data_IF_476750624666
#
_entry.id   IF_476750624666
#
_cell.length_a   1.000
_cell.length_b   1.000
_cell.length_c   1.000
_cell.angle_alpha   90.00
_cell.angle_beta   90.00
_cell.angle_gamma   90.00
#
_symmetry.space_group_name_H-M   'P 1'
#
loop_
_entity.id
_entity.type
_entity.pdbx_description
1 polymer ?
#
# COMPACT_ATOMS: atom_id res chain seq x y z
N UNK A 1 -9.46 -38.22 7.73
CA UNK A 1 -8.60 -37.36 7.98
C UNK A 1 -9.59 -35.70 7.37
N UNK A 2 -9.14 -35.00 7.87
CA UNK A 2 -9.03 -33.73 7.54
C UNK A 2 -7.91 -32.71 7.03
N UNK A 3 -8.20 -32.52 5.40
CA UNK A 3 -7.08 -31.71 4.94
C UNK A 3 -7.41 -30.23 4.28
N UNK A 4 -6.91 -29.52 5.07
CA UNK A 4 -7.23 -28.10 4.51
C UNK A 4 -5.58 -27.21 3.54
N UNK A 5 -6.36 -26.83 2.27
CA UNK A 5 -5.44 -26.19 1.69
C UNK A 5 -5.78 -24.69 1.66
N UNK A 6 -4.91 -23.79 2.07
CA UNK A 6 -4.94 -22.76 2.54
C UNK A 6 -3.85 -22.12 1.02
N UNK A 7 -4.61 -20.94 0.69
CA UNK A 7 -3.90 -20.74 -0.46
C UNK A 7 -2.93 -19.42 0.11
N UNK A 8 -2.03 -19.67 0.70
CA UNK A 8 -1.36 -18.33 1.10
C UNK A 8 -0.29 -17.78 0.04
N UNK A 9 -0.51 -16.53 -0.47
CA UNK A 9 0.50 -15.95 -1.27
C UNK A 9 2.31 -15.63 -0.76
N UNK A 10 2.01 -15.73 0.34
CA UNK A 10 3.51 -14.78 1.11
C UNK A 10 4.50 -15.99 1.15
N UNK A 11 5.47 -15.85 0.94
CA UNK A 11 7.12 -16.36 1.41
C UNK A 11 7.35 -17.01 2.75
N UNK A 12 6.39 -16.11 3.52
CA UNK A 12 7.31 -15.95 4.84
C UNK A 12 6.17 -16.90 5.59
N UNK A 13 6.77 -17.99 6.70
CA UNK A 13 5.97 -19.27 7.00
C UNK A 13 5.19 -19.04 8.64
N UNK A 14 5.31 -17.49 8.85
CA UNK A 14 4.91 -17.44 10.20
C UNK A 14 3.51 -18.09 10.21
N UNK A 15 2.73 -17.46 9.45
CA UNK A 15 0.76 -18.14 9.66
C UNK A 15 1.05 -19.97 9.20
N UNK A 16 1.69 -20.43 8.75
CA UNK A 16 2.15 -21.82 8.93
C UNK A 16 2.61 -22.05 10.21
N UNK A 17 3.27 -21.77 10.77
CA UNK A 17 4.16 -21.76 12.47
C UNK A 17 2.65 -21.66 13.35
N UNK A 18 1.68 -20.46 13.18
CA UNK A 18 0.94 -20.67 13.62
C UNK A 18 0.13 -21.98 13.72
N UNK A 19 -0.40 -22.26 12.77
CA UNK A 19 -1.03 -23.50 13.23
C UNK A 19 0.16 -24.48 13.38
N UNK A 20 1.16 -24.74 13.49
CA UNK A 20 1.91 -25.79 13.97
C UNK A 20 1.77 -25.09 15.58
N UNK A 21 2.02 -24.33 16.03
CA UNK A 21 1.92 -24.33 17.38
C UNK A 21 0.51 -24.41 17.72
N UNK A 22 -0.35 -24.64 17.32
CA UNK A 22 -1.95 -24.49 17.39
C UNK A 22 -1.41 -26.27 17.24
N UNK A 23 -1.26 -26.74 16.50
CA UNK A 23 -1.36 -28.69 16.89
C UNK A 23 -0.59 -29.14 18.22
N UNK A 24 0.74 -28.48 18.57
CA UNK A 24 1.38 -28.82 19.36
C UNK A 24 0.35 -28.48 20.60
N UNK A 25 0.02 -27.06 20.86
CA UNK A 25 -0.94 -26.99 22.24
C UNK A 25 -2.11 -28.02 22.53
N UNK A 26 -2.96 -28.07 21.51
CA UNK A 26 -4.18 -29.16 21.25
C UNK A 26 -3.96 -30.50 21.58
N UNK A 27 -2.40 -31.34 21.20
CA UNK A 27 -1.98 -32.38 21.28
C UNK A 27 -2.64 -33.38 20.26
N UNK A 28 -3.48 -32.74 19.15
CA UNK A 28 -3.87 -33.57 17.90
C UNK A 28 -2.47 -34.05 17.19
N UNK A 29 -2.97 -35.09 16.74
CA UNK A 29 -1.69 -36.15 15.35
C UNK A 29 -2.45 -34.78 14.24
N UNK A 30 -1.54 -34.34 13.81
CA UNK A 30 -1.89 -33.20 12.51
C UNK A 30 0.08 -32.59 11.79
N UNK A 31 -0.38 -32.02 11.12
CA UNK A 31 1.30 -31.67 10.51
C UNK A 31 1.03 -30.62 9.34
N UNK A 32 1.55 -29.79 9.55
CA UNK A 32 1.38 -29.02 8.51
C UNK A 32 2.57 -28.41 7.98
N UNK A 33 2.53 -27.91 6.58
CA UNK A 33 3.32 -28.12 5.34
C UNK A 33 3.12 -26.64 4.73
N UNK A 34 4.15 -25.77 4.81
CA UNK A 34 4.47 -24.90 3.72
C UNK A 34 4.82 -24.81 1.78
N UNK A 35 4.39 -25.11 0.99
CA UNK A 35 5.15 -24.69 -0.21
C UNK A 35 4.70 -24.03 -1.14
N UNK A 36 5.53 -23.01 -1.87
CA UNK A 36 4.99 -22.17 -2.76
C UNK A 36 4.40 -21.25 -2.24
N UNK A 37 2.57 -21.04 -2.93
CA UNK A 37 1.79 -20.33 -2.74
C UNK A 37 0.68 -20.63 -1.78
N UNK A 38 0.60 -22.09 -1.19
CA UNK A 38 -0.46 -23.04 -0.53
C UNK A 38 0.56 -23.27 0.65
N UNK A 39 -0.73 -23.87 1.86
CA UNK A 39 -0.28 -23.84 3.12
C UNK A 39 -1.21 -25.36 3.09
N UNK A 40 -0.26 -27.02 3.56
CA UNK A 40 -0.99 -27.81 3.70
C UNK A 40 -1.63 -27.95 5.31
N UNK A 41 -2.39 -28.12 5.32
CA UNK A 41 -2.78 -28.35 6.70
C UNK A 41 -3.20 -29.91 7.21
N UNK A 42 -2.88 -31.16 7.81
CA UNK A 42 -3.70 -32.33 7.70
C UNK A 42 -3.28 -32.83 9.66
N UNK A 43 -4.85 -33.13 9.45
CA UNK A 43 -5.38 -33.71 10.85
C UNK A 43 -5.92 -34.74 11.43
N UNK A 44 -5.97 -35.27 11.77
CA UNK A 44 -6.25 -36.48 12.20
C UNK A 44 -8.14 -36.20 12.93
N UNK A 45 -8.88 -37.01 12.73
CA UNK A 45 -9.95 -36.24 12.38
C UNK A 45 -10.75 -38.18 13.63
N UNK A 46 -9.88 -38.95 13.68
CA UNK A 46 -10.45 -40.23 14.63
C UNK A 46 -10.86 -39.65 16.23
N UNK A 47 -10.06 -38.38 16.77
CA UNK A 47 -10.43 -38.40 18.16
C UNK A 47 -11.37 -36.25 17.50
N UNK A 48 -12.80 -37.01 18.67
CA UNK A 48 -13.13 -35.61 18.04
C UNK A 48 -13.01 -34.70 19.18
N UNK A 49 -12.31 -34.88 20.40
CA UNK A 49 -12.04 -33.95 21.41
C UNK A 49 -11.09 -33.30 21.22
N UNK A 50 -10.17 -33.46 20.47
CA UNK A 50 -8.76 -33.23 20.22
C UNK A 50 -9.16 -31.91 18.51
N UNK A 51 -9.93 -32.76 17.93
CA UNK A 51 -10.25 -31.66 16.79
C UNK A 51 -11.02 -30.65 17.49
N UNK A 52 -11.65 -30.68 18.53
CA UNK A 52 -12.73 -29.87 18.94
C UNK A 52 -11.70 -28.60 19.52
N UNK A 53 -10.61 -29.22 20.46
CA UNK A 53 -9.74 -28.54 21.18
C UNK A 53 -9.25 -27.86 20.15
N UNK A 54 -8.44 -28.38 19.17
CA UNK A 54 -7.73 -27.63 17.95
C UNK A 54 -8.89 -26.47 17.55
N UNK A 55 -9.77 -26.35 16.97
CA UNK A 55 -11.01 -25.47 16.54
C UNK A 55 -11.41 -24.37 17.31
N UNK A 56 -11.12 -24.72 18.39
CA UNK A 56 -11.22 -23.57 19.59
C UNK A 56 -10.23 -22.79 19.47
N UNK A 57 -8.81 -23.34 19.51
CA UNK A 57 -7.68 -22.64 19.58
C UNK A 57 -7.46 -21.97 18.44
N UNK A 58 -7.81 -22.21 17.66
CA UNK A 58 -7.77 -21.77 16.32
C UNK A 58 -8.61 -20.36 16.29
N UNK A 59 -9.58 -20.88 16.69
CA UNK A 59 -10.63 -19.45 16.56
C UNK A 59 -10.01 -18.20 17.97
N UNK A 60 -9.56 -19.05 18.70
CA UNK A 60 -9.14 -17.93 19.72
C UNK A 60 -7.89 -17.29 19.07
N UNK A 61 -6.69 -18.33 18.92
CA UNK A 61 -5.65 -17.39 18.67
C UNK A 61 -4.43 -17.49 16.97
N UNK A 62 -5.56 -18.19 16.68
CA UNK A 62 -5.01 -17.70 14.74
C UNK A 62 -5.40 -16.60 14.54
N UNK A 63 -4.13 -15.49 14.09
CA UNK A 63 -4.70 -14.08 13.70
C UNK A 63 -5.24 -14.53 12.21
N UNK A 64 -5.58 -13.69 11.89
CA UNK A 64 -5.94 -12.79 9.75
C UNK A 64 -5.12 -12.79 9.62
N UNK A 65 -4.30 -12.84 8.67
CA UNK A 65 -3.47 -12.42 7.81
C UNK A 65 -3.65 -12.04 6.39
N UNK A 66 -3.28 -10.86 5.90
CA UNK A 66 -3.40 -9.91 4.55
C UNK A 66 -3.23 -11.16 2.89
N UNK A 67 -2.50 -11.97 3.19
CA UNK A 67 -2.13 -13.12 2.73
C UNK A 67 -2.93 -14.43 2.24
N UNK A 68 -3.65 -14.59 3.00
CA UNK A 68 -4.65 -15.81 2.92
C UNK A 68 -5.48 -15.31 1.61
N UNK A 69 -6.12 -16.03 0.75
CA UNK A 69 -6.78 -15.92 -0.50
C UNK A 69 -8.26 -17.15 -0.02
N UNK A 70 -7.98 -18.20 0.44
CA UNK A 70 -9.25 -19.08 0.06
C UNK A 70 -8.45 -20.76 0.91
N UNK A 71 -9.47 -21.12 1.43
CA UNK A 71 -9.32 -22.47 2.02
C UNK A 71 -10.38 -23.28 1.57
N UNK A 72 -10.19 -24.66 1.38
CA UNK A 72 -10.50 -25.21 1.04
C UNK A 72 -10.36 -26.61 1.97
N UNK A 73 -11.50 -27.33 2.49
CA UNK A 73 -11.19 -28.65 3.23
C UNK A 73 -11.51 -29.60 2.60
N UNK A 74 -11.30 -30.98 2.65
CA UNK A 74 -11.15 -32.03 2.10
C UNK A 74 -11.34 -33.19 3.38
N UNK A 75 -12.02 -34.00 2.79
CA UNK A 75 -11.76 -35.58 3.82
C UNK A 75 -11.17 -36.62 3.09
N UNK A 76 -9.86 -37.11 3.47
CA UNK A 76 -8.92 -37.74 2.57
C UNK A 76 -8.54 -38.93 3.41
N UNK A 77 -8.01 -40.13 2.46
CA UNK A 77 -8.16 -41.31 2.79
C UNK A 77 -5.86 -40.90 3.05
N UNK A 78 -4.94 -40.15 3.28
CA UNK A 78 -3.74 -40.33 3.72
C UNK A 78 -2.76 -40.78 4.90
N UNK A 79 -1.73 -40.77 4.98
CA UNK A 79 -0.62 -40.72 6.29
C UNK A 79 -0.69 -39.12 6.61
N UNK A 80 -0.69 -39.04 7.55
CA UNK A 80 -0.22 -37.76 8.12
C UNK A 80 1.09 -37.93 8.78
N UNK A 81 1.90 -37.05 8.27
CA UNK A 81 3.88 -37.34 8.60
C UNK A 81 4.10 -36.68 9.63
N UNK A 82 5.15 -36.30 10.14
CA UNK A 82 6.01 -36.53 11.36
C UNK A 82 6.62 -34.77 10.78
N UNK A 83 6.43 -33.84 9.86
CA UNK A 83 6.80 -33.05 9.34
C UNK A 83 6.10 -31.97 10.77
N UNK A 84 7.86 -31.15 10.99
CA UNK A 84 7.36 -29.58 12.09
C UNK A 84 7.79 -28.52 11.07
N UNK A 85 7.02 -27.37 10.99
CA UNK A 85 7.93 -26.76 10.30
C UNK A 85 8.34 -25.61 11.98
N UNK A 86 9.54 -25.00 11.38
CA UNK A 86 10.22 -23.78 12.33
C UNK A 86 10.88 -22.89 10.99
N UNK A 87 10.16 -21.72 11.85
CA UNK A 87 10.46 -20.32 10.85
C UNK A 87 11.05 -19.83 11.32
N UNK A 88 11.49 -18.90 10.39
CA UNK A 88 13.14 -17.86 10.78
C UNK A 88 12.54 -16.32 11.34
N UNK A 89 13.17 -15.75 12.78
CA UNK A 89 12.76 -14.75 13.35
C UNK A 89 12.19 -13.80 11.87
N UNK A 90 10.51 -12.87 12.54
CA UNK A 90 10.24 -12.06 11.16
C UNK A 90 9.68 -11.23 11.95
N UNK A 91 9.40 -9.69 11.55
CA UNK A 91 8.96 -8.74 11.87
C UNK A 91 7.37 -8.88 11.64
N UNK A 92 7.13 -9.69 12.80
CA UNK A 92 5.42 -9.67 12.77
C UNK A 92 4.69 -8.90 14.38
N UNK A 93 3.14 -8.90 14.11
CA UNK A 93 3.23 -7.79 15.26
C UNK A 93 2.88 -9.07 16.34
N UNK A 94 2.07 -8.43 17.60
CA UNK A 94 1.74 -9.69 18.39
C UNK A 94 0.51 -10.57 18.08
N UNK A 95 0.15 -11.70 18.60
CA UNK A 95 -0.57 -12.62 17.93
C UNK A 95 -1.73 -12.19 19.05
N UNK A 96 -3.06 -12.88 18.56
CA UNK A 96 -4.10 -12.47 19.75
C UNK A 96 -3.38 -13.05 21.10
N UNK A 97 -2.78 -14.25 21.14
CA UNK A 97 -2.74 -14.91 22.33
C UNK A 97 -1.61 -13.86 23.56
N UNK A 98 -0.94 -13.24 22.58
CA UNK A 98 0.11 -12.55 23.46
C UNK A 98 -0.28 -10.77 23.69
N UNK A 99 -1.40 -10.62 22.75
CA UNK A 99 -2.07 -9.33 22.92
C UNK A 99 -3.38 -9.72 24.39
N UNK A 100 -3.62 -10.77 24.30
CA UNK A 100 -4.72 -11.34 25.93
C UNK A 100 -3.73 -11.11 26.86
N UNK A 101 -2.15 -11.99 26.75
CA UNK A 101 -1.11 -11.83 27.64
C UNK A 101 -0.62 -10.55 28.56
N UNK A 102 -0.66 -9.49 27.51
CA UNK A 102 -0.32 -8.25 27.86
C UNK A 102 -1.25 -7.39 28.71
N UNK A 103 -2.46 -7.40 28.26
CA UNK A 103 -3.34 -6.66 29.00
C UNK A 103 -3.94 -7.65 30.06
N UNK A 104 -3.98 -8.82 30.35
CA UNK A 104 -4.55 -9.00 31.26
C UNK A 104 -3.76 -9.18 32.48
N UNK A 105 -4.20 -8.67 33.94
CA UNK A 105 -3.49 -8.75 34.83
C UNK A 105 -3.32 -9.75 36.00
N UNK A 106 -4.00 -10.69 35.42
CA UNK A 106 -3.20 -11.98 36.09
C UNK A 106 -2.39 -12.75 35.09
N UNK A 107 -2.21 -12.46 34.03
CA UNK A 107 -0.81 -12.80 33.09
C UNK A 107 0.42 -12.56 33.76
N UNK A 108 1.62 -13.21 33.79
CA UNK A 108 3.13 -12.98 33.81
C UNK A 108 3.68 -11.91 32.69
N UNK A 109 3.18 -11.41 31.64
CA UNK A 109 3.19 -10.84 30.87
C UNK A 109 2.35 -9.35 30.88
N UNK A 110 1.75 -9.56 31.81
CA UNK A 110 1.32 -7.95 31.97
C UNK A 110 1.73 -6.71 31.81
N UNK A 111 1.33 -6.28 31.16
CA UNK A 111 2.32 -4.66 30.57
C UNK A 111 3.96 -4.84 30.62
N UNK A 112 4.11 -6.19 30.19
CA UNK A 112 5.40 -6.72 29.89
C UNK A 112 5.99 -6.53 28.61
N UNK A 113 7.13 -4.87 28.37
CA UNK A 113 7.10 -4.64 27.39
C UNK A 113 8.78 -5.14 26.59
N UNK A 114 8.87 -6.34 27.08
CA UNK A 114 9.85 -6.89 26.50
C UNK A 114 9.48 -8.27 25.70
N UNK A 115 7.98 -8.34 26.09
CA UNK A 115 7.25 -9.57 25.27
C UNK A 115 7.24 -9.85 23.77
N UNK A 116 7.84 -10.88 23.17
CA UNK A 116 7.92 -11.28 22.27
C UNK A 116 6.94 -12.33 21.33
N UNK A 117 6.48 -12.29 20.24
CA UNK A 117 5.80 -13.37 19.93
C UNK A 117 6.59 -14.62 19.23
N UNK A 118 6.21 -15.91 20.54
CA UNK A 118 6.99 -16.88 19.97
C UNK A 118 5.78 -18.02 19.63
N UNK A 119 5.48 -17.72 19.28
CA UNK A 119 3.55 -19.03 19.45
C UNK A 119 3.72 -18.99 17.28
N UNK A 120 4.64 -18.71 16.49
CA UNK A 120 4.91 -19.57 15.68
C UNK A 120 6.08 -19.89 14.69
N UNK A 121 6.09 -20.99 15.94
CA UNK A 121 7.38 -22.19 15.46
C UNK A 121 8.63 -21.22 15.45
N UNK A 122 8.82 -20.31 15.70
CA UNK A 122 10.19 -19.69 15.04
C UNK A 122 11.61 -20.06 16.05
N UNK A 123 12.43 -20.53 15.32
CA UNK A 123 13.83 -20.53 16.21
C UNK A 123 13.80 -19.79 17.33
N UNK A 124 14.11 -18.46 17.18
CA UNK A 124 14.31 -17.66 18.05
C UNK A 124 13.16 -16.42 17.69
N UNK A 125 13.40 -15.35 18.74
CA UNK A 125 12.86 -14.09 18.81
C UNK A 125 13.27 -13.14 18.19
N UNK A 126 12.13 -12.33 17.52
CA UNK A 126 12.69 -10.95 16.56
C UNK A 126 12.39 -9.84 17.34
N UNK A 127 14.17 -9.38 17.38
CA UNK A 127 13.91 -8.10 18.34
C UNK A 127 14.04 -6.70 17.57
N UNK A 128 13.08 -6.01 17.50
CA UNK A 128 13.34 -4.77 17.22
C UNK A 128 12.99 -3.68 17.90
N UNK A 129 13.71 -2.42 17.27
CA UNK A 129 13.48 -1.50 17.91
C UNK A 129 12.79 -0.31 17.62
N UNK A 130 12.13 -0.16 18.15
CA UNK A 130 11.14 0.96 18.05
C UNK A 130 10.94 2.58 18.38
N UNK A 131 11.94 3.21 17.69
CA UNK A 131 11.90 4.67 18.59
C UNK A 131 10.44 5.57 17.73
N UNK A 132 9.42 4.91 17.87
CA UNK A 132 8.54 5.93 17.34
C UNK A 132 7.77 6.98 18.34
N UNK A 133 7.54 8.13 18.21
CA UNK A 133 6.70 8.82 19.55
C UNK A 133 5.32 8.67 19.36
N UNK A 134 4.41 8.97 19.86
CA UNK A 134 2.79 8.76 20.21
C UNK A 134 2.55 10.22 20.86
N UNK A 135 1.47 10.95 20.54
CA UNK A 135 1.35 12.07 20.77
C UNK A 135 -0.56 12.29 20.86
N UNK A 136 -0.90 13.12 21.66
CA UNK A 136 -2.21 13.40 21.56
C UNK A 136 -2.11 14.71 20.45
N UNK A 137 -1.09 15.33 20.36
CA UNK A 137 -1.38 16.27 19.13
C UNK A 137 -0.64 16.00 17.82
N UNK A 138 -1.69 16.92 17.29
CA UNK A 138 -1.10 16.84 15.43
C UNK A 138 -0.23 17.33 15.32
N UNK A 139 0.51 16.84 14.18
CA UNK A 139 1.96 17.32 13.60
C UNK A 139 1.20 17.22 12.30
N UNK A 140 2.51 18.23 11.51
CA UNK A 140 2.04 18.26 10.19
C UNK A 140 2.81 16.72 9.35
N UNK A 141 1.58 15.54 8.56
CA UNK A 141 2.45 14.59 7.83
C UNK A 141 1.80 13.43 9.52
N UNK A 142 1.67 13.88 10.09
CA UNK A 142 0.79 12.55 11.31
C UNK A 142 0.34 11.43 10.66
N UNK A 143 0.11 10.20 10.48
CA UNK A 143 -0.67 9.08 10.76
C UNK A 143 -1.37 8.67 12.12
N UNK A 144 -2.28 8.29 12.34
CA UNK A 144 -3.11 7.84 13.39
C UNK A 144 -3.00 6.13 13.81
N UNK A 145 -2.82 6.09 15.36
CA UNK A 145 -2.39 5.16 15.89
C UNK A 145 -3.98 4.88 16.39
N UNK A 146 -4.60 3.70 15.93
CA UNK A 146 -5.55 3.33 16.34
C UNK A 146 -5.59 2.54 17.83
N UNK A 147 -5.67 3.58 19.05
CA UNK A 147 -5.88 2.95 20.75
C UNK A 147 -7.14 1.92 20.85
N UNK A 148 -8.37 2.28 20.48
CA UNK A 148 -9.21 1.69 20.56
C UNK A 148 -10.41 1.48 19.61
N UNK A 149 -10.03 -0.21 19.15
CA UNK A 149 -10.87 -0.51 18.03
C UNK A 149 -12.55 -0.61 18.35
N UNK A 150 -12.57 -0.60 19.35
CA UNK A 150 -14.33 -0.56 18.98
C UNK A 150 -14.59 1.30 18.85
N UNK A 151 -13.94 2.05 18.71
CA UNK A 151 -14.05 3.33 18.54
C UNK A 151 -13.97 3.75 16.93
N UNK A 152 -13.33 2.73 16.04
CA UNK A 152 -13.48 2.89 14.82
C UNK A 152 -13.93 3.52 13.66
N UNK A 153 -15.15 2.64 13.90
CA UNK A 153 -16.90 3.53 13.02
C UNK A 153 -16.83 4.14 14.01
N UNK A 154 -16.70 5.40 14.78
CA UNK A 154 -16.83 6.61 15.30
C UNK A 154 -15.85 7.83 14.46
N UNK A 155 -14.65 7.22 14.62
CA UNK A 155 -13.44 7.78 14.26
C UNK A 155 -13.32 7.97 12.64
N UNK A 156 -13.40 6.71 11.80
CA UNK A 156 -13.18 6.64 10.25
C UNK A 156 -14.67 5.92 9.59
N UNK A 157 -14.68 6.24 8.09
CA UNK A 157 -15.35 5.45 7.34
C UNK A 157 -13.93 4.20 6.50
N UNK A 158 -14.82 3.21 6.98
CA UNK A 158 -14.04 2.08 7.02
C UNK A 158 -15.08 0.93 6.21
N UNK A 159 -14.53 0.30 4.78
CA UNK A 159 -15.18 -1.20 4.63
C UNK A 159 -14.98 -2.73 5.55
N UNK A 160 -15.62 -3.32 5.65
CA UNK A 160 -15.24 -4.40 6.48
C UNK A 160 -13.93 -5.44 6.25
N UNK A 161 -13.34 -5.23 4.83
CA UNK A 161 -12.11 -5.92 4.36
C UNK A 161 -10.92 -4.79 4.70
N UNK A 162 -11.19 -3.40 4.33
CA UNK A 162 -10.34 -2.63 5.23
C UNK A 162 -9.94 -2.88 6.64
N UNK A 163 -11.42 -3.01 7.59
CA UNK A 163 -11.34 -3.44 8.87
C UNK A 163 -9.87 -4.39 8.88
N UNK A 164 -10.18 -5.64 8.29
CA UNK A 164 -9.68 -6.88 8.56
C UNK A 164 -8.24 -6.75 7.87
N UNK A 165 -7.98 -6.19 7.23
CA UNK A 165 -6.30 -5.42 6.73
C UNK A 165 -5.80 -4.70 7.84
N UNK A 166 -6.62 -3.59 8.18
CA UNK A 166 -6.23 -3.04 9.48
C UNK A 166 -5.59 -3.79 10.57
N UNK A 167 -6.54 -4.94 11.09
CA UNK A 167 -5.87 -6.12 12.33
C UNK A 167 -5.61 -6.97 12.39
N UNK A 168 -5.10 -7.38 10.47
CA UNK A 168 -4.08 -8.59 10.32
C UNK A 168 -3.09 -8.50 11.13
N UNK A 169 -2.46 -9.65 11.08
CA UNK A 169 -0.81 -9.73 11.97
C UNK A 169 0.04 -9.22 11.31
N UNK A 170 -0.21 -8.13 10.08
CA UNK A 170 1.12 -8.00 9.66
C UNK A 170 0.81 -6.25 9.49
N UNK A 171 -0.39 -5.49 10.24
CA UNK A 171 -0.60 -4.45 10.73
C UNK A 171 -0.27 -3.42 9.75
N UNK A 172 -1.16 -3.05 8.30
CA UNK A 172 -0.77 -2.31 7.57
C UNK A 172 -0.82 -1.11 7.72
N UNK A 173 -0.48 0.24 7.49
CA UNK A 173 -0.99 1.65 7.01
C UNK A 173 -2.25 1.72 5.93
N UNK A 174 -3.13 2.23 6.82
CA UNK A 174 -3.88 2.14 5.45
C UNK A 174 -4.26 3.29 5.40
N UNK A 175 -5.27 4.47 4.36
CA UNK A 175 -5.28 5.42 4.46
C UNK A 175 -6.94 5.12 4.54
N UNK A 176 -7.66 6.20 5.17
CA UNK A 176 -9.01 6.33 6.26
C UNK A 176 -9.42 7.59 5.74
N UNK A 177 -11.12 7.46 5.19
CA UNK A 177 -11.63 8.69 5.17
C UNK A 177 -11.94 9.12 6.39
N UNK A 178 -11.67 10.19 6.89
CA UNK A 178 -11.99 10.76 8.67
C UNK A 178 -13.70 11.19 8.82
N UNK A 179 -14.34 10.56 9.63
CA UNK A 179 -15.57 10.75 9.76
C UNK A 179 -15.83 11.42 11.25
N UNK A 180 -14.79 11.83 12.25
CA UNK A 180 -14.95 12.32 13.27
C UNK A 180 -14.37 13.94 13.10
N UNK A 181 -15.57 14.72 13.48
CA UNK A 181 -15.43 16.25 12.99
C UNK A 181 -14.24 16.63 13.97
N UNK A 182 -13.91 16.58 14.98
CA UNK A 182 -12.90 16.65 15.96
C UNK A 182 -11.79 16.36 14.65
N UNK A 183 -11.29 15.18 14.53
CA UNK A 183 -9.95 14.63 13.95
C UNK A 183 -10.02 15.46 12.66
N UNK A 184 -11.19 15.82 11.45
CA UNK A 184 -11.31 16.58 10.56
C UNK A 184 -10.60 18.71 11.50
N UNK A 185 -10.92 18.94 12.34
CA UNK A 185 -10.85 20.23 12.98
C UNK A 185 -9.05 20.39 13.04
N UNK A 186 -8.55 19.46 13.83
CA UNK A 186 -7.09 19.08 14.11
C UNK A 186 -6.29 18.95 13.19
N UNK A 187 -6.57 18.20 11.73
CA UNK A 187 -6.19 17.97 10.69
C UNK A 187 -6.15 18.98 9.71
N UNK A 188 -7.15 20.03 9.84
CA UNK A 188 -7.54 20.18 8.53
C UNK A 188 -7.73 19.17 7.18
N UNK A 189 -8.47 18.32 7.03
CA UNK A 189 -8.16 17.03 6.21
C UNK A 189 -9.29 16.51 6.22
N UNK A 190 -9.78 15.69 5.11
CA UNK A 190 -11.10 14.47 4.86
C UNK A 190 -10.48 13.36 4.84
N UNK A 191 -8.80 13.31 4.81
CA UNK A 191 -8.23 11.70 4.65
C UNK A 191 -6.94 11.85 5.66
N UNK A 192 -6.85 10.29 6.15
CA UNK A 192 -5.41 10.09 6.98
C UNK A 192 -5.36 8.80 6.97
N UNK A 193 -4.00 8.79 7.18
CA UNK A 193 -3.32 7.93 7.12
C UNK A 193 -4.04 6.92 8.92
N UNK A 194 -3.84 5.88 8.86
CA UNK A 194 -4.30 4.81 10.12
C UNK A 194 -3.77 3.80 10.09
N UNK A 195 -3.02 3.38 11.84
CA UNK A 195 -2.70 2.15 11.44
C UNK A 195 -2.95 0.97 13.05
N UNK A 196 -3.10 0.03 13.03
CA UNK A 196 -3.01 -0.52 14.23
C UNK A 196 -2.16 -0.80 14.99
N UNK A 197 -2.14 -0.84 16.59
CA UNK A 197 -0.84 -1.28 17.00
C UNK A 197 -0.05 -2.23 17.07
N UNK A 198 1.16 -2.20 16.36
CA UNK A 198 1.92 -3.30 15.54
C UNK A 198 2.81 -4.11 16.11
N UNK A 199 3.50 -3.77 17.26
CA UNK A 199 4.55 -4.00 18.08
C UNK A 199 3.87 -3.93 19.57
N UNK A 200 5.06 -4.29 20.51
CA UNK A 200 4.49 -4.61 22.05
C UNK A 200 4.30 -2.81 22.44
N UNK A 201 5.55 -2.31 21.84
CA UNK A 201 5.50 -0.69 22.51
C UNK A 201 4.12 -0.45 22.01
N UNK A 202 4.05 0.03 20.64
CA UNK A 202 2.53 0.59 20.34
C UNK A 202 1.56 0.54 21.23
N UNK A 203 1.51 -1.41 21.60
CA UNK A 203 0.11 -1.73 22.13
C UNK A 203 0.12 -1.19 23.43
N UNK A 204 1.36 -1.21 24.03
CA UNK A 204 1.54 -0.65 25.16
C UNK A 204 0.88 0.80 25.38
N UNK A 205 1.26 1.76 24.97
CA UNK A 205 1.02 2.92 24.66
C UNK A 205 -0.89 2.98 24.07
N UNK A 206 -1.60 2.13 23.45
CA UNK A 206 -2.91 2.07 22.96
C UNK A 206 -3.36 1.73 24.07
N UNK A 207 -2.77 0.54 25.00
CA UNK A 207 -3.53 0.30 26.36
C UNK A 207 -3.54 1.36 27.17
N UNK A 208 -2.73 2.10 27.45
CA UNK A 208 -2.36 3.19 28.91
C UNK A 208 -3.22 4.40 27.78
N UNK A 209 -3.66 5.06 26.66
CA UNK A 209 -3.77 5.65 25.85
C UNK A 209 -5.81 5.19 25.56
N UNK A 210 -6.13 4.63 25.54
CA UNK A 210 -7.30 3.85 25.95
C UNK A 210 -8.27 4.42 27.17
N UNK A 211 -7.72 3.59 28.31
CA UNK A 211 -7.33 4.04 29.89
C UNK A 211 -7.88 5.25 30.29
N UNK A 212 -6.95 6.09 29.31
CA UNK A 212 -7.05 7.66 29.59
C UNK A 212 -8.07 7.81 28.52
N UNK A 213 -8.86 7.51 27.88
CA UNK A 213 -10.11 7.78 27.41
C UNK A 213 -9.79 8.32 25.91
N UNK A 214 -9.03 8.15 25.42
CA UNK A 214 -8.26 8.40 24.40
C UNK A 214 -8.09 7.15 22.92
N UNK A 215 -9.24 7.31 22.37
CA UNK A 215 -9.17 6.33 21.63
C UNK A 215 -8.05 6.16 20.39
N UNK A 216 -6.88 7.28 20.05
CA UNK A 216 -6.25 7.60 18.76
C UNK A 216 -5.00 8.29 19.53
N UNK A 217 -3.91 8.07 19.07
CA UNK A 217 -2.92 8.92 18.84
C UNK A 217 -2.08 9.30 17.20
N UNK A 218 -1.65 10.09 17.34
CA UNK A 218 -0.84 11.00 16.33
C UNK A 218 0.76 10.69 16.67
N UNK A 219 1.12 9.67 15.24
CA UNK A 219 2.31 9.44 15.65
C UNK A 219 3.20 9.70 13.62
N UNK A 220 4.55 10.16 13.55
CA UNK A 220 4.97 10.34 12.77
C UNK A 220 6.07 9.01 12.48
N UNK A 221 5.65 8.08 11.90
CA UNK A 221 6.29 6.60 11.82
C UNK A 221 6.97 6.47 10.87
N UNK A 222 8.24 5.54 11.20
CA UNK A 222 8.99 4.56 10.03
C UNK A 222 8.18 4.36 8.77
N UNK A 223 8.27 4.35 7.89
CA UNK A 223 7.94 3.48 6.52
C UNK A 223 8.51 1.98 7.16
N UNK A 224 7.27 0.78 6.84
CA UNK A 224 6.73 -0.17 7.14
C UNK A 224 6.18 -1.49 6.76
N UNK A 225 5.26 -0.82 6.57
CA UNK A 225 4.14 -1.43 4.98
C UNK A 225 2.81 -0.90 5.38
N UNK A 226 2.99 -0.27 4.51
CA UNK A 226 1.59 0.87 3.19
C UNK A 226 1.05 -0.22 2.27
N UNK A 227 -0.17 -0.25 2.32
CA UNK A 227 -0.93 -0.90 1.30
C UNK A 227 -2.18 -0.21 0.50
N UNK A 228 -2.68 -0.27 -0.28
CA UNK A 228 -3.60 0.33 -0.81
C UNK A 228 -4.89 -0.79 -1.57
N UNK A 229 -5.82 -0.61 -0.91
CA UNK A 229 -6.80 -1.49 -1.49
C UNK A 229 -7.93 -0.86 -2.69
N UNK A 230 -8.01 -1.07 -3.54
CA UNK A 230 -9.03 -0.59 -4.16
C UNK A 230 -9.71 -2.06 -5.64
N UNK A 231 -11.05 -1.75 -5.17
CA UNK A 231 -12.34 -2.78 -5.55
C UNK A 231 -11.57 -3.99 -4.39
N UNK A 232 -11.62 -5.35 -5.37
CA UNK A 232 -11.36 -6.58 -4.39
C UNK A 232 -9.37 -6.71 -4.26
N UNK A 233 -8.91 -6.12 -4.91
CA UNK A 233 -7.56 -5.68 -5.19
C UNK A 233 -6.78 -4.99 -4.33
N UNK A 234 -5.67 -5.87 -3.61
CA UNK A 234 -4.72 -4.63 -2.87
C UNK A 234 -2.98 -5.01 -3.41
N UNK A 235 -2.66 -3.58 -3.20
CA UNK A 235 -1.31 -3.94 -3.76
C UNK A 235 -0.23 -3.04 -2.13
N UNK A 236 1.12 -3.47 -2.19
CA UNK A 236 1.72 -3.59 -0.98
C UNK A 236 2.60 -2.19 -1.62
N UNK A 237 2.42 -0.66 -1.41
CA UNK A 237 2.89 0.68 -1.55
C UNK A 237 4.63 0.33 -1.26
N UNK A 238 4.92 0.49 -0.34
CA UNK A 238 6.01 -0.03 0.48
C UNK A 238 5.94 -0.79 1.61
N UNK A 239 6.93 -1.60 1.65
CA UNK A 239 7.28 -2.27 2.99
C UNK A 239 8.67 -2.57 3.69
N UNK A 240 8.79 -2.33 4.69
CA UNK A 240 10.21 -3.10 5.67
C UNK A 240 10.07 -4.24 5.82
N UNK A 241 8.50 -4.47 6.69
CA UNK A 241 8.53 -6.09 6.60
C UNK A 241 7.51 -6.58 6.13
N UNK A 242 7.60 -7.70 6.17
CA UNK A 242 6.60 -9.44 5.94
C UNK A 242 6.77 -9.24 3.90
N UNK A 243 6.91 -8.23 3.17
CA UNK A 243 6.84 -8.13 1.67
C UNK A 243 8.13 -9.19 1.10
N UNK A 244 7.99 -9.81 0.29
CA UNK A 244 9.06 -10.86 -0.25
C UNK A 244 10.51 -9.73 -0.87
N UNK A 245 11.90 -9.96 -0.07
CA UNK A 245 13.04 -9.82 -0.63
C UNK A 245 12.88 -9.94 -2.20
N UNK A 246 13.84 -8.58 -2.66
CA UNK A 246 13.77 -9.04 -3.81
C UNK A 246 15.52 -9.55 -4.17
N UNK A 247 15.23 -10.28 -4.84
CA UNK A 247 16.61 -10.81 -5.87
C UNK A 247 17.35 -9.86 -6.79
N UNK A 248 18.38 -10.06 -6.44
CA UNK A 248 19.70 -9.25 -7.30
C UNK A 248 19.80 -9.71 -8.36
N UNK A 249 18.46 -9.63 -9.59
CA UNK A 249 18.55 -10.19 -10.77
C UNK A 249 19.02 -8.92 -11.33
N UNK A 250 19.24 -7.12 -11.12
CA UNK A 250 20.07 -6.40 -11.74
C UNK A 250 20.13 -5.57 -11.56
N UNK A 251 21.27 -4.73 -11.37
CA UNK A 251 21.94 -3.95 -11.25
C UNK A 251 21.12 -2.14 -11.17
N UNK A 252 20.71 -2.24 -11.62
CA UNK A 252 19.73 -0.95 -11.48
C UNK A 252 18.03 -1.47 -10.87
N UNK A 253 18.20 -0.39 -9.68
CA UNK A 253 17.33 -0.63 -8.98
C UNK A 253 15.40 -0.85 -9.08
N UNK A 254 15.51 -0.08 -10.31
CA UNK A 254 13.91 -0.03 -11.22
C UNK A 254 14.11 -1.15 -11.59
N UNK A 255 15.09 -1.66 -12.67
CA UNK A 255 14.84 -2.95 -13.51
C UNK A 255 14.61 -4.17 -12.83
N UNK A 256 15.17 -4.09 -11.58
CA UNK A 256 16.02 -5.55 -10.96
C UNK A 256 14.48 -5.79 -10.07
N UNK A 257 13.23 -4.54 -9.94
CA UNK A 257 11.95 -4.80 -9.12
C UNK A 257 10.98 -5.07 -10.78
N UNK A 258 11.40 -4.71 -11.67
CA UNK A 258 10.53 -5.39 -12.75
C UNK A 258 10.79 -6.45 -12.98
N UNK A 259 12.19 -6.95 -12.92
CA UNK A 259 12.30 -8.35 -13.03
C UNK A 259 11.69 -9.32 -12.40
N UNK A 260 12.22 -8.70 -10.95
CA UNK A 260 11.22 -9.86 -9.80
C UNK A 260 9.96 -9.78 -9.77
N UNK A 261 9.33 -8.49 -10.15
CA UNK A 261 8.00 -8.65 -10.73
C UNK A 261 7.49 -9.75 -11.51
N UNK A 262 8.28 -9.71 -12.67
CA UNK A 262 8.12 -9.86 -13.61
C UNK A 262 8.37 -11.51 -13.49
N UNK A 263 9.01 -11.92 -12.61
CA UNK A 263 9.65 -13.66 -12.13
C UNK A 263 8.54 -14.10 -11.24
N UNK A 264 7.79 -12.94 -10.31
CA UNK A 264 6.64 -13.33 -9.89
C UNK A 264 5.42 -13.86 -10.38
N UNK A 265 5.38 -13.25 -11.47
CA UNK A 265 4.19 -13.30 -12.60
C UNK A 265 3.95 -14.64 -13.23
N UNK A 266 5.45 -14.95 -13.50
CA UNK A 266 5.80 -15.91 -14.92
C UNK A 266 5.76 -15.83 -15.71
N UNK A 267 6.16 -14.12 -16.03
CA UNK A 267 6.16 -13.75 -17.47
C UNK A 267 7.72 -13.72 -17.58
N UNK A 268 8.11 -14.63 -18.82
CA UNK A 268 9.24 -14.54 -19.79
C UNK A 268 9.50 -12.94 -20.34
N UNK A 269 8.62 -12.76 -21.18
CA UNK A 269 8.34 -11.43 -21.43
C UNK A 269 7.18 -10.62 -20.73
N UNK A 270 7.38 -8.72 -20.96
CA UNK A 270 6.48 -8.54 -20.83
C UNK A 270 6.82 -6.86 -20.57
N UNK A 271 5.98 -5.92 -20.90
CA UNK A 271 6.03 -4.37 -20.77
C UNK A 271 5.97 -3.70 -19.51
N UNK A 272 5.82 -3.22 -18.95
CA UNK A 272 6.13 -1.69 -17.73
C UNK A 272 6.06 -0.86 -17.80
N UNK A 273 5.45 -0.18 -16.74
CA UNK A 273 5.18 1.22 -16.02
C UNK A 273 5.50 1.45 -15.23
N UNK A 274 6.78 1.76 -14.68
CA UNK A 274 7.08 2.42 -13.71
C UNK A 274 7.04 3.77 -13.33
N UNK A 275 5.27 4.20 -12.47
CA UNK A 275 4.79 5.19 -12.24
C UNK A 275 5.18 6.02 -10.48
N UNK A 276 6.23 6.77 -10.31
CA UNK A 276 7.03 6.75 -9.37
C UNK A 276 6.99 8.48 -9.21
N UNK A 277 6.71 9.05 -7.98
CA UNK A 277 7.10 10.46 -7.55
C UNK A 277 8.33 10.39 -8.19
N UNK A 278 9.43 10.10 -8.14
CA UNK A 278 10.70 10.30 -8.15
C UNK A 278 11.41 10.34 -9.81
N UNK A 279 10.59 9.27 -10.76
CA UNK A 279 10.82 9.60 -12.02
C UNK A 279 9.57 8.14 -12.78
N UNK A 280 8.85 8.69 -13.65
CA UNK A 280 8.04 7.96 -14.49
C UNK A 280 9.16 7.42 -15.98
N UNK A 281 8.76 5.69 -16.03
CA UNK A 281 9.42 5.18 -17.14
C UNK A 281 8.50 4.26 -17.30
N UNK A 282 9.24 3.54 -18.63
CA UNK A 282 8.49 2.62 -19.12
C UNK A 282 9.64 1.44 -19.20
N UNK A 283 9.14 0.32 -19.58
CA UNK A 283 10.39 -0.70 -19.48
C UNK A 283 9.96 -1.94 -20.00
N UNK A 284 10.77 -2.47 -20.80
CA UNK A 284 10.34 -3.70 -21.79
C UNK A 284 11.39 -4.97 -21.53
N UNK A 285 10.91 -6.24 -20.77
CA UNK A 285 11.39 -7.50 -21.27
C UNK A 285 10.77 -8.49 -21.91
N UNK A 286 11.94 -8.33 -22.90
CA UNK A 286 12.19 -9.49 -23.48
C UNK A 286 12.74 -11.18 -23.30
N UNK A 287 13.11 -11.96 -24.10
CA UNK A 287 13.42 -13.47 -23.28
C UNK A 287 15.49 -13.40 -23.29
N UNK A 288 15.67 -12.56 -24.09
CA UNK A 288 17.25 -11.87 -23.36
C UNK A 288 17.27 -11.08 -23.14
N UNK A 289 16.91 -9.83 -22.63
CA UNK A 289 17.09 -8.42 -22.27
C UNK A 289 16.06 -8.02 -21.45
N UNK A 290 16.17 -7.06 -20.81
CA UNK A 290 15.57 -6.16 -20.19
C UNK A 290 16.06 -4.73 -20.10
N UNK A 291 15.19 -3.61 -20.89
CA UNK A 291 15.39 -2.23 -21.20
C UNK A 291 14.46 -1.36 -20.77
N UNK A 292 15.03 -0.35 -20.84
CA UNK A 292 13.84 1.15 -20.03
C UNK A 292 14.04 1.78 -21.51
N UNK A 293 13.00 1.15 -22.75
CA UNK A 293 12.93 2.50 -23.65
C UNK A 293 12.29 3.72 -23.52
N UNK A 294 11.91 4.18 -22.45
CA UNK A 294 11.43 5.57 -22.13
C UNK A 294 11.35 5.58 -21.06
N UNK A 295 12.18 6.95 -20.64
CA UNK A 295 12.55 7.53 -19.45
C UNK A 295 12.68 8.95 -19.51
N UNK A 296 10.82 9.36 -18.93
CA UNK A 296 10.40 10.55 -18.65
C UNK A 296 11.96 11.33 -17.95
N UNK A 297 11.96 12.37 -18.47
CA UNK A 297 13.39 13.70 -18.55
C UNK A 297 12.92 13.90 -16.88
N UNK A 298 13.47 14.33 -15.90
CA UNK A 298 12.97 15.67 -14.83
C UNK A 298 12.23 16.69 -14.82
N UNK A 299 11.11 16.85 -14.44
CA UNK A 299 10.52 17.95 -14.29
C UNK A 299 11.57 19.03 -13.76
N UNK A 300 11.32 20.02 -14.37
CA UNK A 300 11.54 21.20 -14.38
C UNK A 300 11.02 22.57 -14.16
N UNK A 301 10.57 22.90 -13.19
CA UNK A 301 9.34 24.14 -13.30
C UNK A 301 10.08 25.33 -13.76
N UNK A 302 11.00 25.75 -13.52
CA UNK A 302 11.21 26.81 -14.09
C UNK A 302 11.67 26.93 -15.63
N UNK A 303 12.41 25.56 -16.26
CA UNK A 303 12.11 25.60 -17.98
C UNK A 303 10.76 25.12 -18.45
N UNK A 304 9.92 24.73 -17.64
CA UNK A 304 9.04 24.74 -17.66
C UNK A 304 7.60 25.87 -18.36
N UNK A 305 8.34 26.99 -17.48
CA UNK A 305 7.66 28.24 -17.18
C UNK A 305 7.77 29.42 -18.12
N UNK A 306 9.27 29.43 -18.58
CA UNK A 306 10.05 29.61 -19.58
C UNK A 306 9.58 29.43 -21.06
N UNK A 307 9.17 28.01 -21.29
CA UNK A 307 9.16 27.05 -22.33
C UNK A 307 7.50 27.65 -22.47
N UNK A 308 6.82 28.26 -21.38
CA UNK A 308 5.46 28.10 -21.43
C UNK A 308 5.18 29.70 -21.70
N UNK A 309 6.43 30.69 -21.43
CA UNK A 309 6.57 32.13 -21.79
C UNK A 309 6.85 32.41 -23.34
N UNK A 310 7.70 31.95 -23.77
CA UNK A 310 7.83 31.95 -25.10
C UNK A 310 7.02 31.33 -25.94
N UNK A 311 5.82 30.50 -25.69
CA UNK A 311 4.94 29.88 -26.59
C UNK A 311 3.78 30.72 -26.73
N UNK A 312 3.08 30.88 -28.56
CA UNK A 312 2.19 32.44 -27.98
C UNK A 312 0.78 32.51 -27.58
N UNK A 313 0.38 30.90 -27.40
CA UNK A 313 -0.90 30.46 -26.75
C UNK A 313 -0.46 30.51 -24.76
N UNK A 314 0.41 29.98 -24.80
CA UNK A 314 0.95 29.49 -23.13
C UNK A 314 1.00 31.03 -22.37
N UNK A 315 1.80 31.83 -23.32
CA UNK A 315 2.22 32.96 -22.83
C UNK A 315 0.83 34.30 -22.64
N UNK A 316 0.20 34.16 -23.75
CA UNK A 316 -1.40 34.50 -22.97
C UNK A 316 -1.36 34.03 -22.19
N UNK A 317 -2.07 32.56 -21.75
CA UNK A 317 -2.39 31.80 -20.77
C UNK A 317 -1.65 32.42 -19.41
N UNK A 318 0.02 32.84 -19.41
CA UNK A 318 0.48 33.17 -18.02
C UNK A 318 0.25 34.00 -17.51
N UNK A 319 -0.11 35.25 -19.06
CA UNK A 319 -0.46 36.44 -18.53
C UNK A 319 -1.65 37.06 -17.61
N UNK A 320 -3.04 35.90 -18.32
CA UNK A 320 -4.28 36.35 -18.06
C UNK A 320 -4.71 35.69 -16.22
N UNK A 321 -3.57 34.33 -15.99
CA UNK A 321 -3.58 33.54 -15.01
C UNK A 321 -2.55 34.42 -14.29
N UNK A 322 -1.68 35.35 -14.05
CA UNK A 322 -0.94 36.57 -13.46
C UNK A 322 -1.98 37.34 -13.06
N UNK A 323 -2.88 37.80 -13.85
CA UNK A 323 -3.79 38.80 -13.52
C UNK A 323 -5.42 38.66 -12.39
N UNK A 324 -5.75 37.21 -12.18
CA UNK A 324 -6.04 36.29 -11.11
C UNK A 324 -5.94 36.08 -9.94
N UNK A 325 -4.42 35.44 -10.41
CA UNK A 325 -3.46 34.49 -9.26
C UNK A 325 -1.82 34.76 -9.03
N UNK A 326 -2.45 36.15 -9.02
CA UNK A 326 -0.93 36.63 -8.97
C UNK A 326 -0.02 35.93 -7.86
N UNK A 327 -0.46 36.11 -6.24
CA UNK A 327 0.23 34.92 -5.28
C UNK A 327 0.68 33.53 -5.42
N UNK A 328 -0.23 32.90 -6.23
CA UNK A 328 0.34 31.77 -6.88
C UNK A 328 1.60 31.73 -8.13
N UNK A 329 1.26 32.47 -9.35
CA UNK A 329 2.57 32.89 -9.89
C UNK A 329 3.42 33.46 -9.19
N UNK A 330 3.83 34.10 -8.55
CA UNK A 330 5.06 34.31 -7.72
C UNK A 330 5.44 33.95 -7.05
N UNK A 331 4.70 32.56 -6.22
CA UNK A 331 5.32 31.60 -5.63
C UNK A 331 5.86 30.36 -6.15
N UNK A 332 5.30 30.00 -7.73
CA UNK A 332 6.16 29.48 -8.65
C UNK A 332 7.30 29.87 -9.01
N UNK A 333 7.69 31.22 -8.96
CA UNK A 333 9.11 31.78 -9.96
C UNK A 333 9.70 31.64 -8.50
N UNK A 334 9.31 31.61 -7.36
CA UNK A 334 10.39 32.17 -6.15
C UNK A 334 11.50 30.89 -5.99
N UNK A 335 11.36 29.82 -6.52
CA UNK A 335 12.10 28.52 -6.25
C UNK A 335 11.71 27.76 -7.14
N UNK A 336 12.58 26.55 -7.29
CA UNK A 336 12.24 25.03 -7.44
C UNK A 336 11.27 24.55 -7.13
N UNK A 337 10.62 23.74 -7.73
CA UNK A 337 9.02 22.61 -7.24
C UNK A 337 9.12 21.13 -7.92
N UNK A 338 9.01 20.29 -7.19
CA UNK A 338 8.48 19.32 -8.30
C UNK A 338 7.15 19.07 -8.77
N UNK A 339 6.83 18.24 -9.50
CA UNK A 339 5.57 18.35 -10.41
C UNK A 339 4.24 18.28 -9.65
N UNK A 340 4.19 17.25 -8.60
CA UNK A 340 3.33 17.68 -7.64
C UNK A 340 3.27 18.68 -6.69
N UNK A 341 4.24 19.10 -6.39
CA UNK A 341 4.19 20.45 -5.57
C UNK A 341 4.14 21.65 -6.23
N UNK A 342 4.21 21.93 -7.63
CA UNK A 342 4.18 22.97 -8.42
C UNK A 342 2.36 22.62 -9.18
N UNK A 343 2.00 21.25 -9.10
CA UNK A 343 0.59 21.48 -9.28
C UNK A 343 -0.10 21.85 -7.63
N UNK A 344 0.44 21.37 -6.51
CA UNK A 344 -0.55 21.42 -5.23
C UNK A 344 -0.09 23.45 -5.22
N UNK A 345 0.67 23.88 -5.40
CA UNK A 345 0.50 25.42 -5.13
C UNK A 345 -0.24 25.83 -6.26
N UNK A 346 -0.65 25.67 -8.06
CA UNK A 346 -1.30 25.82 -8.37
C UNK A 346 -3.14 25.59 -8.14
N UNK A 347 -3.24 24.99 -7.67
CA UNK A 347 -4.63 24.02 -6.89
C UNK A 347 -4.85 24.30 -5.69
N UNK A 348 -4.02 25.53 -4.95
CA UNK A 348 -4.25 25.56 -3.58
C UNK A 348 -4.55 24.55 -2.85
N UNK A 349 -3.37 23.75 -2.34
CA UNK A 349 -3.64 22.28 -1.91
C UNK A 349 -3.21 22.50 -0.24
N UNK A 350 -3.80 22.67 0.53
CA UNK A 350 -3.12 23.15 1.93
C UNK A 350 -1.17 22.43 2.26
N UNK A 351 -1.92 20.71 1.94
CA UNK A 351 -0.25 20.11 1.87
C UNK A 351 0.43 19.75 0.36
N UNK A 352 1.29 20.75 0.55
CA UNK A 352 1.90 20.40 -0.70
C UNK A 352 2.73 19.50 -1.41
N UNK A 353 2.79 18.89 -2.61
CA UNK A 353 3.59 17.95 -2.73
C UNK A 353 2.37 16.46 -3.22
N UNK A 354 2.88 15.46 -3.82
CA UNK A 354 1.88 14.37 -4.20
C UNK A 354 0.36 14.02 -3.46
N UNK A 355 1.26 13.93 -1.93
CA UNK A 355 0.56 13.57 -0.79
C UNK A 355 -0.83 14.41 -0.70
N UNK A 356 -0.60 15.85 -0.76
CA UNK A 356 -1.97 16.30 -0.62
C UNK A 356 -2.81 16.46 -1.69
N UNK A 357 -2.23 16.54 -3.03
CA UNK A 357 -2.43 16.46 -4.44
C UNK A 357 -3.45 15.12 -4.45
N UNK A 358 -3.48 14.05 -3.83
CA UNK A 358 -3.64 12.63 -4.31
C UNK A 358 -5.02 12.99 -2.71
N UNK A 359 -4.77 13.40 -1.88
CA UNK A 359 -5.92 13.66 -0.87
C UNK A 359 -7.14 14.54 -1.82
N UNK A 360 -6.51 15.48 -2.40
CA UNK A 360 -7.48 16.89 -2.77
C UNK A 360 -8.24 16.29 -4.27
N UNK A 361 -8.16 14.82 -4.75
CA UNK A 361 -8.62 14.21 -5.95
C UNK A 361 -9.53 13.50 -5.46
N UNK A 362 -9.43 12.61 -4.32
CA UNK A 362 -10.38 11.75 -3.63
C UNK A 362 -11.44 12.22 -2.79
N UNK A 363 -11.38 14.22 -2.98
CA UNK A 363 -13.20 14.78 -2.66
C UNK A 363 -13.85 14.84 -3.99
N UNK A 364 -13.59 14.46 -5.33
CA UNK A 364 -14.44 14.25 -6.02
C UNK A 364 -15.06 12.93 -6.29
N UNK A 365 -16.56 12.93 -5.85
CA UNK A 365 -17.35 11.88 -6.41
C UNK A 365 -18.26 11.90 -7.34
N UNK A 366 -17.84 12.50 -8.29
CA UNK A 366 -18.28 12.04 -9.64
C UNK A 366 -17.32 11.21 -10.67
N UNK A 367 -18.39 10.87 -12.04
CA UNK A 367 -17.49 10.05 -12.34
C UNK A 367 -16.80 10.73 -13.99
N UNK A 368 -15.93 10.98 -14.49
CA UNK A 368 -15.06 10.85 -15.39
C UNK A 368 -14.25 12.54 -15.07
N UNK A 369 -13.02 12.84 -15.84
CA UNK A 369 -12.65 13.97 -15.27
C UNK A 369 -12.58 14.97 -16.86
N UNK A 370 -11.84 16.42 -16.02
CA UNK A 370 -11.55 17.26 -17.40
C UNK A 370 -10.20 16.47 -18.76
N UNK A 371 -10.16 16.79 -19.43
CA UNK A 371 -9.07 16.36 -20.72
C UNK A 371 -8.04 17.21 -20.57
N UNK A 372 -7.34 16.50 -19.61
CA UNK A 372 -5.95 17.09 -19.15
C UNK A 372 -4.48 16.96 -20.08
N UNK A 373 -4.29 17.55 -21.06
CA UNK A 373 -3.08 17.10 -21.87
C UNK A 373 -2.25 17.01 -21.65
N UNK A 374 -1.79 15.59 -21.05
CA UNK A 374 -0.62 15.18 -21.12
C UNK A 374 0.13 14.52 -22.73
N UNK A 375 0.93 15.48 -23.42
CA UNK A 375 1.38 15.02 -25.01
C UNK A 375 2.52 14.20 -24.49
N UNK A 376 3.05 13.07 -25.23
CA UNK A 376 4.03 12.46 -25.65
C UNK A 376 4.55 12.92 -26.74
N UNK A 377 6.13 13.59 -26.51
CA UNK A 377 7.01 14.17 -27.45
C UNK A 377 8.21 13.89 -27.43
N UNK A 378 8.86 13.65 -28.47
CA UNK A 378 10.29 12.86 -28.63
C UNK A 378 10.97 12.62 -27.39
N UNK A 379 10.34 11.58 -26.94
CA UNK A 379 10.70 10.35 -25.96
C UNK A 379 9.65 11.11 -24.33
N UNK A 380 9.39 12.17 -24.00
CA UNK A 380 9.10 12.74 -23.01
C UNK A 380 7.70 12.96 -22.47
N UNK A 381 7.72 13.84 -21.47
CA UNK A 381 6.35 14.16 -20.93
C UNK A 381 6.19 15.78 -21.65
N UNK A 382 5.19 16.31 -22.26
CA UNK A 382 5.07 18.08 -22.24
C UNK A 382 4.58 18.13 -21.10
N UNK A 383 5.10 18.79 -19.99
CA UNK A 383 4.88 19.25 -19.22
C UNK A 383 4.21 20.88 -19.06
N UNK A 384 4.43 21.34 -19.99
CA UNK A 384 3.92 22.84 -20.47
C UNK A 384 2.46 22.45 -21.13
N UNK A 385 2.05 21.40 -21.95
CA UNK A 385 0.97 21.29 -21.62
C UNK A 385 0.21 21.06 -20.82
N UNK A 386 0.56 19.95 -19.65
CA UNK A 386 -0.09 19.34 -18.51
C UNK A 386 -0.26 20.72 -17.47
N UNK A 387 0.79 21.91 -17.30
CA UNK A 387 0.69 23.04 -16.43
C UNK A 387 -0.24 23.77 -17.28
N UNK A 388 -0.44 24.02 -18.32
CA UNK A 388 -1.20 25.07 -19.02
C UNK A 388 -2.71 24.56 -19.26
N UNK A 389 -3.02 22.89 -19.21
CA UNK A 389 -4.35 22.53 -19.16
C UNK A 389 -4.67 22.96 -17.80
N UNK A 390 -4.14 22.54 -16.69
CA UNK A 390 -4.18 23.01 -15.26
C UNK A 390 -4.51 24.25 -14.86
N UNK A 391 -3.86 25.21 -15.20
CA UNK A 391 -3.71 26.56 -15.13
C UNK A 391 -5.39 27.17 -15.96
N UNK A 392 -5.31 26.57 -17.26
CA UNK A 392 -6.63 26.78 -17.83
C UNK A 392 -7.84 26.44 -16.86
N UNK A 393 -8.17 25.63 -16.43
CA UNK A 393 -9.32 24.96 -16.13
C UNK A 393 -9.60 25.59 -14.58
N UNK A 394 -8.52 26.15 -13.58
CA UNK A 394 -8.69 26.72 -13.04
C UNK A 394 -9.16 28.10 -13.17
N UNK A 395 -8.59 28.78 -14.22
CA UNK A 395 -9.07 30.11 -14.83
C UNK A 395 -10.55 30.43 -15.54
N UNK A 396 -10.95 29.14 -16.12
CA UNK A 396 -12.32 28.77 -16.02
C UNK A 396 -13.42 28.70 -14.71
N UNK A 397 -12.44 28.31 -13.70
CA UNK A 397 -13.74 28.43 -12.25
C UNK A 397 -13.62 26.92 -11.79
N UNK A 398 -12.92 26.16 -12.62
CA UNK A 398 -13.29 24.65 -12.05
C UNK A 398 -12.71 24.59 -10.64
N UNK A 399 -13.31 23.31 -9.88
CA UNK A 399 -12.63 22.61 -8.88
C UNK A 399 -12.06 21.95 -8.42
N UNK A 400 -11.20 23.30 -7.40
CA UNK A 400 -9.47 22.03 -7.15
C UNK A 400 -9.50 20.24 -7.18
N UNK A 401 -10.53 19.99 -6.60
CA UNK A 401 -10.80 18.55 -6.28
C UNK A 401 -10.89 18.18 -7.50
N UNK A 402 -11.99 18.78 -8.58
CA UNK A 402 -12.35 17.97 -9.58
C UNK A 402 -11.28 17.92 -10.41
N UNK A 403 -10.46 19.39 -10.82
CA UNK A 403 -8.44 19.31 -11.35
C UNK A 403 -7.99 18.02 -10.96
N UNK A 404 -7.58 18.24 -9.76
CA UNK A 404 -7.09 17.60 -9.28
C UNK A 404 -7.43 15.28 -9.68
N UNK A 405 -8.55 15.21 -9.21
CA UNK A 405 -9.08 14.06 -10.10
C UNK A 405 -8.62 13.69 -11.66
N UNK A 406 -8.59 14.81 -12.38
CA UNK A 406 -8.48 14.67 -13.56
C UNK A 406 -6.95 14.70 -14.10
N UNK A 407 -6.55 15.65 -12.97
CA UNK A 407 -4.71 15.01 -13.15
C UNK A 407 -4.12 13.41 -13.00
N UNK A 408 -5.18 13.16 -12.49
CA UNK A 408 -4.60 11.31 -11.87
C UNK A 408 -5.35 10.95 -13.34
N UNK A 409 -6.33 10.81 -13.37
CA UNK A 409 -6.88 9.99 -14.71
C UNK A 409 -5.81 10.08 -16.13
N UNK A 410 -5.61 11.58 -16.12
CA UNK A 410 -5.18 11.70 -17.29
C UNK A 410 -3.29 10.96 -17.36
N UNK A 411 -2.70 10.87 -15.99
CA UNK A 411 -1.61 10.39 -16.16
C UNK A 411 -1.63 8.98 -16.22
N UNK A 412 -2.79 7.96 -16.26
CA UNK A 412 -3.23 6.85 -15.98
C UNK A 412 -3.49 6.44 -17.49
N UNK A 413 -4.14 7.36 -18.11
CA UNK A 413 -5.06 7.05 -19.51
C UNK A 413 -3.19 7.56 -20.34
N UNK A 414 -2.35 8.59 -19.89
CA UNK A 414 -1.15 8.58 -20.19
C UNK A 414 -0.29 7.21 -20.48
N UNK A 415 -0.01 6.31 -19.50
CA UNK A 415 0.36 5.30 -19.15
C UNK A 415 -0.20 4.34 -19.93
N UNK A 416 -1.22 3.83 -20.15
CA UNK A 416 -1.84 3.35 -20.79
C UNK A 416 -1.75 2.99 -22.46
N UNK A 417 -1.62 4.11 -22.61
CA UNK A 417 -1.41 4.59 -24.25
C UNK A 417 -0.23 4.39 -24.87
N UNK A 418 1.22 4.83 -23.64
CA UNK A 418 2.12 4.21 -24.00
C UNK A 418 2.64 2.78 -24.00
N UNK A 419 1.77 2.10 -22.75
CA UNK A 419 2.03 0.58 -22.89
C UNK A 419 1.61 -0.08 -24.26
N UNK A 420 0.43 0.36 -24.30
CA UNK A 420 -0.03 -0.05 -25.36
C UNK A 420 0.77 0.02 -26.76
N UNK A 421 1.45 0.73 -26.94
CA UNK A 421 2.20 1.24 -28.22
C UNK A 421 3.16 0.26 -27.97
N UNK A 422 4.29 0.06 -26.64
CA UNK A 422 5.38 -0.61 -26.41
C UNK A 422 4.78 -2.26 -26.67
N UNK A 423 3.39 -2.37 -26.35
CA UNK A 423 2.61 -3.67 -26.74
C UNK A 423 2.83 -4.36 -28.15
N UNK A 424 2.24 -3.08 -28.99
CA UNK A 424 2.09 -3.87 -30.73
C UNK A 424 3.72 -3.39 -31.27
N UNK A 425 4.64 -2.35 -30.67
CA UNK A 425 6.34 -2.64 -31.31
C UNK A 425 6.59 -4.12 -30.92
N UNK A 426 6.98 -4.61 -29.85
CA UNK A 426 7.70 -5.06 -29.12
C UNK A 426 6.37 -6.79 -29.12
N UNK A 427 5.21 -6.82 -29.53
CA UNK A 427 4.54 -7.93 -29.62
C UNK A 427 4.52 -8.49 -28.40
N UNK A 428 4.52 -7.98 -27.11
CA UNK A 428 4.01 -8.64 -26.20
C UNK A 428 2.44 -8.29 -25.33
N UNK A 429 2.09 -9.15 -24.85
CA UNK A 429 1.00 -9.18 -23.91
C UNK A 429 1.03 -8.87 -22.79
N UNK A 430 1.79 -9.24 -21.93
CA UNK A 430 1.89 -9.14 -20.38
C UNK A 430 2.10 -7.51 -20.34
N UNK A 431 1.61 -7.51 -19.36
CA UNK A 431 1.69 -5.73 -18.22
C UNK A 431 1.68 -6.18 -16.94
N UNK A 432 2.72 -4.99 -16.56
CA UNK A 432 3.51 -5.01 -15.00
C UNK A 432 3.26 -3.30 -14.91
N UNK A 433 2.71 -3.26 -13.61
CA UNK A 433 2.58 -2.02 -13.12
C UNK A 433 3.56 -1.53 -11.21
N UNK A 434 4.17 -0.55 -11.90
CA UNK A 434 5.12 -0.49 -10.23
C UNK A 434 5.16 0.97 -10.16
N UNK A 435 5.66 1.69 -8.88
CA UNK A 435 5.77 2.46 -8.08
C UNK A 435 5.00 2.91 -7.28
N UNK A 436 5.36 4.22 -6.49
CA UNK A 436 4.49 4.86 -5.25
C UNK A 436 3.46 5.28 -6.16
N UNK A 437 3.42 6.10 -7.00
CA UNK A 437 1.84 7.00 -7.48
C UNK A 437 0.73 6.07 -7.30
N UNK A 438 0.86 4.61 -7.56
CA UNK A 438 -0.09 3.43 -7.09
C UNK A 438 -1.17 4.11 -5.68
N UNK A 439 -0.22 4.76 -4.94
CA UNK A 439 -0.69 4.96 -3.66
C UNK A 439 -2.03 6.21 -3.88
N UNK A 440 -2.54 6.45 -4.62
CA UNK A 440 -3.50 6.87 -5.20
C UNK A 440 -4.82 6.11 -6.06
N UNK A 441 -5.51 6.12 -5.05
CA UNK A 441 -7.05 5.21 -5.77
C UNK A 441 -7.81 5.32 -6.56
N UNK A 442 -7.52 7.08 -6.98
CA UNK A 442 -8.08 7.62 -8.69
C UNK A 442 -6.80 6.77 -9.75
N UNK A 443 -6.13 7.04 -10.10
CA UNK A 443 -4.97 6.22 -10.46
C UNK A 443 -5.08 4.95 -10.85
N UNK A 444 -5.08 4.36 -9.61
CA UNK A 444 -5.04 2.55 -9.59
C UNK A 444 -6.41 2.51 -10.02
N UNK A 445 -7.33 2.83 -9.98
CA UNK A 445 -8.94 2.45 -10.15
C UNK A 445 -8.91 2.66 -11.62
N UNK A 446 -8.10 3.93 -11.98
CA UNK A 446 -7.92 4.10 -13.61
C UNK A 446 -7.56 3.03 -14.64
N UNK A 447 -6.36 2.68 -13.96
CA UNK A 447 -5.81 1.44 -15.13
C UNK A 447 -6.88 0.51 -14.62
N UNK A 448 -7.17 -0.20 -13.42
CA UNK A 448 -7.94 -1.23 -13.27
C UNK A 448 -9.03 -1.24 -14.39
N UNK A 449 -9.55 0.12 -14.76
CA UNK A 449 -10.90 0.08 -15.13
C UNK A 449 -10.66 0.37 -16.61
N UNK A 450 -10.15 0.94 -17.03
CA UNK A 450 -9.59 1.11 -18.90
C UNK A 450 -8.37 -0.16 -19.09
N UNK A 451 -7.81 -0.21 -18.49
CA UNK A 451 -6.78 -1.26 -18.65
C UNK A 451 -7.32 -3.12 -18.48
N UNK A 452 -8.61 -3.43 -17.95
CA UNK A 452 -8.75 -4.31 -17.88
C UNK A 452 -8.75 -5.49 -18.53
N UNK A 453 -8.72 -5.58 -20.33
CA UNK A 453 -8.63 -6.45 -20.84
C UNK A 453 -6.73 -7.06 -21.18
N UNK A 454 -6.17 -5.86 -20.68
CA UNK A 454 -4.51 -6.19 -20.58
C UNK A 454 -4.38 -7.57 -19.36
N UNK A 455 -5.18 -7.12 -18.21
CA UNK A 455 -4.98 -8.10 -16.98
C UNK A 455 -3.88 -7.39 -16.57
N UNK A 456 -3.64 -6.20 -16.23
CA UNK A 456 -2.44 -5.56 -15.57
C UNK A 456 -2.18 -6.20 -14.54
N UNK A 457 -0.65 -6.53 -14.12
CA UNK A 457 -0.10 -7.77 -12.91
C UNK A 457 0.13 -6.31 -12.06
N UNK A 458 -0.09 -6.36 -10.87
CA UNK A 458 0.11 -5.98 -9.47
C UNK A 458 0.20 -7.13 -8.39
N UNK A 459 1.95 -6.73 -8.14
CA UNK A 459 1.99 -7.66 -7.11
C UNK A 459 1.53 -7.26 -5.76
N UNK A 460 1.34 -8.53 -5.25
CA UNK A 460 0.45 -8.66 -3.57
C UNK A 460 1.30 -8.79 -2.69
N UNK A 461 2.83 -8.96 -3.12
CA UNK A 461 3.82 -9.84 -2.16
C UNK A 461 5.05 -9.07 -1.86
N UNK A 462 5.67 -8.63 -3.01
CA UNK A 462 6.39 -7.46 -3.66
C UNK A 462 5.99 -6.00 -3.43
N UNK A 463 6.62 -5.00 -2.77
CA UNK A 463 6.35 -3.50 -2.78
C UNK A 463 6.14 -3.02 -4.04
N UNK A 464 5.29 -2.17 -4.60
CA UNK A 464 5.27 -1.29 -5.83
C UNK A 464 6.41 -0.40 -5.79
N UNK A 465 6.63 0.25 -4.81
CA UNK A 465 8.34 0.93 -4.31
C UNK A 465 8.99 0.72 -3.79
N UNK A 466 10.27 1.32 -3.70
CA UNK A 466 11.16 1.28 -2.08
C UNK A 466 10.55 1.70 -1.20
#
# INVERSE_FOLDING_TARGET
>A
MIRQKIKYISPNCYFAGFLQNIINKSGIKGEVEQKDKEIILKLDDSNEELLYKFSELSTKELPHSIFIEDIKTEVVDEEIGNNKIECPPCNISLCPKCLEDISNPASSHYLDDSLLCTHYSNKEPFYYSDTTNFSPHYSPGASILVCDASKIDELFILTNEEKKLLFSIEKPTIKATIKSEEIKELTNRNFIDIKAPYNTRSTLVAINAKDAQMPYLFFNGGDDLKIVKVQDSFSIIRANRVAKKLENLNSNPTLNRFENLAKEANYSEAVGANLSTKAISFIVKSSVDTIEPIRFSKFSLQETLEKMQKDEIRGKLLKNFEKKFEPILKELYSKEYDLFEALSIILEVNEIGFKGLSEKSLEFLGNGGLKIDLYFKDGNLDYSALLGSVMSFKLAGAENHYIAYSIFEAIGDMAISVLNQLKREFSIKNTIFMGDMFENSVLYSRILSKYQLSNPYFSKTIALDD
#
